data_IF_035386050504
#
_entry.id   IF_035386050504
#
_cell.length_a   1.000
_cell.length_b   1.000
_cell.length_c   1.000
_cell.angle_alpha   90.00
_cell.angle_beta   90.00
_cell.angle_gamma   90.00
#
_symmetry.space_group_name_H-M   'P 1'
#
loop_
_entity.id
_entity.type
_entity.pdbx_description
1 polymer ?
#
# COMPACT_ATOMS: atom_id res chain seq x y z
N UNK A 1 19.65 3.15 -15.64
CA UNK A 1 19.57 2.40 -14.29
C UNK A 1 18.66 2.05 -14.44
N UNK A 2 17.26 1.18 -13.53
CA UNK A 2 16.31 0.90 -13.43
C UNK A 2 15.00 1.12 -12.58
N UNK A 3 13.85 1.56 -12.97
CA UNK A 3 13.30 1.95 -11.99
C UNK A 3 12.70 0.92 -11.23
N UNK A 4 11.93 1.22 -9.80
CA UNK A 4 11.81 0.20 -8.95
C UNK A 4 10.95 0.50 -8.48
N UNK A 5 9.73 -0.85 -8.50
CA UNK A 5 8.05 -0.75 -7.91
C UNK A 5 8.08 -1.39 -6.78
N UNK A 6 7.62 -0.81 -5.47
CA UNK A 6 7.71 -1.50 -4.67
C UNK A 6 5.96 -2.05 -4.09
N UNK A 7 5.67 -2.89 -3.84
CA UNK A 7 4.02 -3.27 -3.74
C UNK A 7 4.33 -4.27 -3.06
N UNK A 8 2.86 -4.57 -2.14
CA UNK A 8 2.85 -5.52 -1.33
C UNK A 8 2.55 -6.70 -1.69
N UNK A 9 2.57 -7.68 -1.45
CA UNK A 9 2.24 -9.10 -2.00
C UNK A 9 1.12 -10.08 -1.21
N UNK A 10 0.68 -9.64 -0.24
CA UNK A 10 -0.34 -9.56 0.61
C UNK A 10 -1.41 -8.97 1.07
N UNK A 11 -1.83 -9.13 2.52
CA UNK A 11 -3.08 -7.87 2.89
C UNK A 11 -2.58 -6.72 3.41
N UNK A 12 -1.42 -6.00 2.56
CA UNK A 12 -1.17 -4.79 3.46
C UNK A 12 -0.23 -5.30 4.28
N UNK A 13 0.43 -4.30 5.13
CA UNK A 13 1.35 -4.41 6.57
C UNK A 13 2.48 -5.41 6.44
N UNK A 14 3.13 -5.72 5.47
CA UNK A 14 3.79 -6.65 5.11
C UNK A 14 5.56 -6.27 5.29
N UNK A 15 5.47 -4.49 6.15
CA UNK A 15 6.78 -4.42 6.34
C UNK A 15 7.09 -3.48 5.33
N UNK A 16 6.75 -2.53 4.47
CA UNK A 16 6.83 -2.22 3.17
C UNK A 16 7.84 -0.66 3.88
N UNK A 17 7.39 -0.23 4.37
CA UNK A 17 7.75 1.30 5.20
C UNK A 17 9.69 1.20 5.31
N UNK A 18 10.23 -0.06 5.96
CA UNK A 18 11.32 0.05 6.12
C UNK A 18 11.91 -0.53 5.05
N UNK A 19 11.52 -1.33 3.99
CA UNK A 19 12.43 -1.82 2.70
C UNK A 19 11.91 -0.62 1.91
N UNK A 20 10.91 0.03 1.79
CA UNK A 20 10.99 1.39 0.84
C UNK A 20 12.08 2.66 2.08
N UNK A 21 12.24 2.80 2.80
CA UNK A 21 13.02 3.93 3.55
C UNK A 21 14.56 3.54 2.66
N UNK A 22 15.07 1.81 3.30
CA UNK A 22 16.23 2.05 2.71
C UNK A 22 16.54 2.00 0.96
N UNK A 23 15.21 1.75 0.60
CA UNK A 23 15.37 2.04 -1.31
C UNK A 23 15.35 3.44 -1.32
N UNK A 24 14.59 3.78 -0.78
CA UNK A 24 14.32 5.67 -1.01
C UNK A 24 15.36 6.26 -0.79
N UNK A 25 16.42 6.05 0.10
CA UNK A 25 17.93 6.24 0.19
C UNK A 25 18.52 6.85 -0.98
N UNK A 26 18.64 5.69 -1.71
CA UNK A 26 19.50 4.90 -3.02
C UNK A 26 18.62 5.55 -4.73
N UNK A 27 17.09 6.34 -4.24
CA UNK A 27 16.42 6.49 -5.31
C UNK A 27 16.42 8.15 -5.63
N UNK A 28 16.40 9.00 -6.72
CA UNK A 28 16.44 10.29 -6.68
C UNK A 28 15.03 10.96 -6.63
N UNK A 29 14.04 10.33 -7.23
CA UNK A 29 12.50 10.66 -6.95
C UNK A 29 11.77 9.42 -6.58
N UNK A 30 10.86 9.42 -5.42
CA UNK A 30 10.01 8.68 -4.79
C UNK A 30 8.39 9.30 -5.50
N UNK A 31 7.51 8.00 -6.02
CA UNK A 31 6.55 7.96 -6.25
C UNK A 31 5.70 7.57 -5.52
N UNK A 32 4.74 8.14 -5.01
CA UNK A 32 3.28 7.27 -4.86
C UNK A 32 2.17 7.70 -5.89
N UNK A 33 1.56 6.43 -6.11
CA UNK A 33 1.11 6.03 -7.42
C UNK A 33 -0.96 5.88 -7.16
N UNK A 34 -0.64 5.40 -6.15
CA UNK A 34 -2.46 5.43 -5.77
C UNK A 34 -2.69 5.15 -3.87
N UNK A 35 -4.06 5.37 -3.85
CA UNK A 35 -4.16 5.02 -2.52
C UNK A 35 -4.77 6.42 -2.55
N UNK A 36 -4.51 6.74 -0.75
CA UNK A 36 -4.60 8.03 -0.51
C UNK A 36 -4.07 7.98 1.12
N UNK A 37 -4.71 8.71 1.92
CA UNK A 37 -4.34 9.30 3.27
C UNK A 37 -5.28 8.12 4.22
N UNK A 38 -5.30 7.10 3.84
CA UNK A 38 -5.57 5.79 4.58
C UNK A 38 -4.62 5.15 4.95
N UNK A 39 -3.24 4.75 4.04
CA UNK A 39 -2.12 3.81 4.51
C UNK A 39 -0.69 4.46 5.02
N UNK A 40 -0.97 4.42 6.59
CA UNK A 40 -0.01 4.92 7.52
C UNK A 40 1.39 4.36 7.25
N UNK A 41 2.09 4.91 7.08
CA UNK A 41 3.48 4.53 7.41
C UNK A 41 4.42 4.98 8.40
N UNK A 42 5.20 4.21 8.98
CA UNK A 42 6.40 4.92 9.98
C UNK A 42 7.86 4.46 9.59
N UNK A 43 8.75 5.59 9.35
CA UNK A 43 10.06 6.10 9.14
C UNK A 43 10.57 6.21 10.39
N UNK A 44 11.92 5.69 10.76
CA UNK A 44 12.65 5.93 11.37
C UNK A 44 14.23 6.46 10.55
N UNK A 45 14.51 7.82 10.71
CA UNK A 45 15.72 8.46 10.10
C UNK A 45 16.45 9.50 11.32
N UNK A 46 17.47 8.74 11.28
CA UNK A 46 18.41 9.25 12.34
C UNK A 46 18.11 9.77 14.01
N UNK A 47 17.00 8.50 14.02
CA UNK A 47 16.70 8.65 15.35
C UNK A 47 15.37 8.98 15.61
N UNK A 48 14.57 9.55 14.37
CA UNK A 48 13.58 10.55 14.24
C UNK A 48 12.44 10.10 14.12
N UNK A 49 11.07 10.02 14.55
CA UNK A 49 9.75 8.93 13.74
C UNK A 49 9.17 9.79 13.02
N UNK A 50 8.85 9.58 12.46
CA UNK A 50 8.37 10.08 11.17
C UNK A 50 6.84 8.77 10.59
N UNK A 51 6.00 9.68 11.11
CA UNK A 51 4.72 8.84 11.11
C UNK A 51 3.93 9.69 9.36
N UNK A 52 4.25 8.88 8.48
CA UNK A 52 3.60 9.48 6.66
C UNK A 52 2.31 8.66 6.70
N UNK A 53 0.81 9.42 5.70
CA UNK A 53 0.17 8.84 5.45
C UNK A 53 -0.06 9.23 3.93
N UNK A 54 -0.16 10.30 3.64
CA UNK A 54 -0.08 11.05 1.98
C UNK A 54 1.31 11.16 1.65
N UNK A 55 1.76 11.34 2.39
CA UNK A 55 3.45 12.06 1.72
C UNK A 55 4.31 11.07 1.47
N UNK A 56 5.07 11.32 0.34
CA UNK A 56 5.81 10.02 -0.07
C UNK A 56 7.01 9.80 1.10
N UNK A 57 7.37 8.48 1.21
CA UNK A 57 8.93 8.49 1.88
C UNK A 57 10.12 9.30 2.00
N UNK A 58 10.49 9.62 0.41
CA UNK A 58 11.34 10.41 0.25
C UNK A 58 11.90 12.00 1.09
N UNK A 59 10.40 12.35 1.68
CA UNK A 59 10.34 13.81 1.49
C UNK A 59 11.10 13.95 2.82
N UNK A 60 10.87 13.24 3.64
CA UNK A 60 11.86 13.35 5.12
C UNK A 60 13.20 12.87 5.13
N UNK A 61 13.51 12.71 3.42
CA UNK A 61 14.94 12.99 2.92
C UNK A 61 15.51 13.83 2.32
N UNK A 62 16.45 15.23 2.53
CA UNK A 62 17.21 15.73 2.09
C UNK A 62 17.53 15.07 0.73
N UNK A 63 17.88 16.39 0.10
CA UNK A 63 17.60 16.00 -2.19
C UNK A 63 17.32 14.91 -2.78
N UNK A 64 15.70 14.77 -2.39
CA UNK A 64 15.09 13.63 -3.12
C UNK A 64 14.06 14.75 -3.12
N UNK A 65 13.35 14.20 -4.71
CA UNK A 65 12.08 14.61 -5.16
C UNK A 65 10.93 13.97 -4.93
N UNK A 66 10.29 14.38 -4.43
CA UNK A 66 8.76 13.76 -3.68
C UNK A 66 7.38 13.74 -4.78
N UNK A 67 6.84 12.95 -5.55
CA UNK A 67 5.86 12.98 -6.02
C UNK A 67 4.67 12.13 -5.62
N UNK A 68 3.14 13.07 -5.46
CA UNK A 68 1.98 12.54 -5.81
C UNK A 68 1.33 12.34 -6.97
N UNK A 69 1.53 11.00 -7.25
CA UNK A 69 0.73 10.98 -8.71
C UNK A 69 -0.54 11.03 -8.95
N UNK A 70 -1.20 11.00 -10.20
CA UNK A 70 -2.60 11.04 -10.46
C UNK A 70 -3.38 9.69 -10.32
N UNK A 71 -2.89 8.86 -9.70
CA UNK A 71 -3.55 7.60 -9.22
C UNK A 71 -3.92 7.52 -8.05
N UNK A 72 -3.08 8.81 -7.19
CA UNK A 72 -3.53 9.09 -5.84
C UNK A 72 -4.99 9.89 -5.43
N UNK A 73 -5.92 9.37 -4.60
CA UNK A 73 -6.73 10.76 -4.22
C UNK A 73 -6.79 11.26 -3.06
N UNK A 74 -6.65 12.60 -3.46
CA UNK A 74 -5.89 13.72 -2.42
C UNK A 74 -6.90 14.16 -1.77
N UNK A 75 -6.49 14.31 -0.56
CA UNK A 75 -7.69 15.22 0.95
C UNK A 75 -6.00 16.69 0.64
N UNK A 76 -7.20 17.48 0.12
CA UNK A 76 -6.29 18.40 0.73
C UNK A 76 -6.10 19.26 2.16
N UNK A 77 -6.64 18.89 3.21
CA UNK A 77 -6.78 19.45 4.37
C UNK A 77 -5.85 18.42 5.32
N UNK A 78 -5.88 17.43 5.11
CA UNK A 78 -4.91 15.78 5.49
C UNK A 78 -3.67 16.28 5.52
N UNK A 79 -3.51 16.52 4.02
CA UNK A 79 -2.24 17.07 3.47
C UNK A 79 -1.70 17.89 3.69
N UNK A 80 -2.39 19.03 4.11
CA UNK A 80 -2.27 20.80 4.91
C UNK A 80 -1.48 20.20 6.20
N UNK A 81 -2.16 19.63 7.38
CA UNK A 81 -1.78 18.81 8.49
C UNK A 81 -0.95 18.18 8.30
N UNK A 82 -0.62 17.39 7.50
CA UNK A 82 0.31 16.41 7.58
C UNK A 82 1.82 17.14 7.68
N UNK A 83 2.06 18.07 6.04
CA UNK A 83 2.70 19.09 6.14
C UNK A 83 2.67 19.92 6.99
N UNK A 84 2.33 20.51 7.69
CA UNK A 84 2.62 21.12 9.11
C UNK A 84 3.15 20.09 9.82
N UNK A 85 2.76 19.12 10.33
CA UNK A 85 3.36 18.12 11.27
C UNK A 85 5.00 18.06 11.19
N UNK A 86 4.87 17.40 9.70
CA UNK A 86 6.49 17.42 9.10
C UNK A 86 7.52 18.24 9.33
N UNK A 87 7.09 19.80 9.21
CA UNK A 87 7.79 20.84 9.01
C UNK A 87 7.80 20.94 10.54
N UNK A 88 7.54 20.84 11.14
CA UNK A 88 7.54 21.16 12.82
C UNK A 88 8.36 20.24 13.28
N UNK A 89 8.84 19.25 12.57
CA UNK A 89 9.39 17.93 13.32
C UNK A 89 11.43 18.45 12.36
N UNK A 90 11.24 19.08 12.22
CA UNK A 90 12.37 19.97 11.05
C UNK A 90 12.94 19.70 9.72
N UNK A 91 11.71 19.01 9.06
CA UNK A 91 11.90 18.94 7.34
C UNK A 91 11.27 19.84 6.58
N UNK A 92 12.48 19.81 5.60
CA UNK A 92 12.04 21.21 5.02
C UNK A 92 10.87 20.64 3.33
N UNK A 93 9.72 20.90 3.38
CA UNK A 93 8.78 20.83 2.88
C UNK A 93 8.35 22.01 1.89
N UNK A 94 8.83 22.02 0.45
CA UNK A 94 8.47 23.35 -0.39
C UNK A 94 8.24 22.76 -2.04
N UNK A 95 7.86 23.53 -2.58
CA UNK A 95 7.28 23.26 -4.43
C UNK A 95 8.62 22.44 -5.29
N UNK A 96 9.85 22.92 -4.69
CA UNK A 96 11.06 22.11 -5.16
C UNK A 96 10.93 20.60 -4.93
N UNK A 97 10.83 20.63 -4.31
CA UNK A 97 10.98 19.08 -3.31
C UNK A 97 9.72 17.96 -3.37
N UNK A 98 8.51 18.68 -3.60
CA UNK A 98 7.27 17.76 -2.92
C UNK A 98 6.54 18.60 -4.82
N UNK A 99 5.89 17.35 -5.11
CA UNK A 99 4.95 17.88 -6.45
C UNK A 99 3.86 17.09 -6.51
N UNK A 100 2.67 17.39 -6.80
CA UNK A 100 1.48 16.75 -6.80
C UNK A 100 1.22 16.89 -8.00
N UNK A 101 0.30 15.97 -8.78
CA UNK A 101 -0.37 15.88 -10.20
C UNK A 101 -1.31 16.99 -10.21
N UNK A 102 -1.69 17.70 -11.23
CA UNK A 102 -2.50 18.18 -11.78
C UNK A 102 -3.62 17.80 -11.79
N UNK A 103 -3.87 16.51 -12.44
CA UNK A 103 -4.47 15.80 -12.16
C UNK A 103 -5.48 14.56 -10.99
N UNK A 104 -4.83 14.81 -10.39
CA UNK A 104 -5.35 14.30 -8.78
C UNK A 104 -6.59 14.44 -8.33
N UNK A 105 -7.58 13.14 -8.07
CA UNK A 105 -8.80 13.88 -7.74
C UNK A 105 -8.72 14.28 -6.33
N UNK A 106 -9.62 15.18 -5.69
CA UNK A 106 -9.75 15.54 -4.52
C UNK A 106 -10.44 14.36 -3.37
N UNK A 107 -10.63 14.29 -2.51
CA UNK A 107 -11.42 14.16 -1.18
C UNK A 107 -11.13 14.87 -0.80
N UNK A 108 -13.36 15.13 -0.65
CA UNK A 108 -13.94 16.21 -0.55
C UNK A 108 -14.24 16.20 1.22
N UNK A 109 -14.95 16.89 1.64
CA UNK A 109 -15.97 16.07 3.36
C UNK A 109 -16.53 15.09 2.64
N UNK A 110 -17.77 15.31 1.88
CA UNK A 110 -18.58 14.70 1.63
C UNK A 110 -18.42 12.98 1.44
N UNK A 111 -16.83 13.00 0.71
CA UNK A 111 -16.63 11.16 0.39
C UNK A 111 -16.61 10.62 2.02
N UNK A 112 -16.10 11.83 2.81
CA UNK A 112 -15.74 10.69 4.14
C UNK A 112 -17.12 10.46 4.77
N UNK A 113 -17.66 11.59 4.72
CA UNK A 113 -19.10 11.82 5.38
C UNK A 113 -19.69 10.01 4.64
N UNK A 114 -19.75 9.87 3.39
CA UNK A 114 -20.53 9.00 2.53
C UNK A 114 -20.31 7.55 3.36
N UNK A 115 -18.69 7.50 2.91
CA UNK A 115 -17.91 6.17 3.58
C UNK A 115 -18.28 6.19 4.79
N UNK A 116 -18.06 6.91 5.93
CA UNK A 116 -18.94 6.84 7.24
C UNK A 116 -20.31 6.13 7.36
N UNK A 117 -21.29 6.63 7.08
CA UNK A 117 -22.90 6.21 6.36
C UNK A 117 -23.25 4.78 6.05
N UNK A 118 -22.25 4.66 4.78
CA UNK A 118 -21.79 3.19 3.99
C UNK A 118 -21.52 2.35 5.42
N UNK A 119 -20.64 2.45 5.84
CA UNK A 119 -19.94 1.88 6.86
C UNK A 119 -20.89 1.38 7.81
N UNK A 120 -21.58 2.45 8.35
CA UNK A 120 -22.36 2.32 9.65
C UNK A 120 -23.86 1.86 9.30
N UNK A 121 -24.52 1.27 7.93
CA UNK A 121 -25.93 0.58 7.79
C UNK A 121 -25.69 -0.78 9.13
N UNK A 122 -26.95 -1.07 9.57
CA UNK A 122 -26.97 -2.13 10.24
C UNK A 122 -27.10 -3.32 9.34
N UNK A 123 -27.81 -2.80 7.92
CA UNK A 123 -28.13 -4.52 7.00
C UNK A 123 -27.01 -4.24 5.91
N UNK A 124 -25.51 -3.68 6.24
CA UNK A 124 -24.85 -3.65 4.89
C UNK A 124 -23.83 -4.91 5.48
N UNK A 125 -23.03 -4.97 4.01
CA UNK A 125 -21.89 -5.79 4.28
C UNK A 125 -20.88 -4.45 4.76
N UNK A 126 -20.32 -4.63 6.23
CA UNK A 126 -19.16 -4.30 6.37
C UNK A 126 -17.74 -4.47 6.09
N UNK A 127 -16.85 -3.57 5.39
CA UNK A 127 -15.71 -3.81 4.36
C UNK A 127 -14.64 -3.64 5.77
N UNK A 128 -14.68 -3.12 6.42
CA UNK A 128 -13.91 -2.55 7.53
C UNK A 128 -12.58 -1.03 7.40
N UNK A 129 -13.94 -0.13 6.51
CA UNK A 129 -12.98 1.30 6.07
C UNK A 129 -12.62 1.74 7.07
N UNK A 130 -11.55 2.77 6.05
CA UNK A 130 -11.13 3.54 7.36
C UNK A 130 -11.80 5.16 7.82
N UNK A 131 -13.20 5.02 6.94
CA UNK A 131 -13.81 6.39 6.61
C UNK A 131 -13.14 7.57 6.37
N UNK A 132 -12.46 7.47 5.35
CA UNK A 132 -11.54 8.36 4.95
C UNK A 132 -12.06 9.12 3.32
N UNK A 133 -13.17 8.38 3.52
CA UNK A 133 -13.37 8.68 1.91
C UNK A 133 -12.66 8.78 0.79
N UNK A 134 -11.93 7.31 0.35
CA UNK A 134 -11.13 6.90 -0.52
C UNK A 134 -12.06 6.00 -1.54
N UNK A 135 -12.96 5.37 -1.33
CA UNK A 135 -13.78 4.45 -1.88
C UNK A 135 -14.54 5.49 -2.56
N UNK A 136 -15.51 6.47 -2.10
CA UNK A 136 -16.37 7.62 -2.89
C UNK A 136 -15.47 8.77 -3.35
N UNK A 137 -14.38 8.94 -3.63
CA UNK A 137 -13.51 9.65 -4.46
C UNK A 137 -12.94 9.32 -5.43
N UNK A 138 -12.88 7.54 -5.88
CA UNK A 138 -12.09 6.40 -6.38
C UNK A 138 -13.99 6.41 -7.43
N UNK A 139 -14.81 6.25 -6.47
CA UNK A 139 -16.23 6.21 -7.45
C UNK A 139 -16.35 7.49 -8.20
N UNK A 140 -16.19 9.01 -7.59
CA UNK A 140 -16.34 9.86 -8.07
C UNK A 140 -15.28 10.03 -9.69
N UNK A 141 -13.87 9.49 -9.18
CA UNK A 141 -13.38 9.92 -10.82
C UNK A 141 -13.45 8.89 -11.82
N UNK A 142 -14.11 7.88 -11.51
CA UNK A 142 -14.52 7.08 -12.20
C UNK A 142 -15.79 7.38 -13.02
N UNK A 143 -16.65 7.73 -12.33
CA UNK A 143 -17.89 8.45 -12.72
C UNK A 143 -17.78 9.52 -13.45
N UNK A 144 -16.33 10.51 -13.40
CA UNK A 144 -16.49 11.50 -14.33
C UNK A 144 -16.66 13.02 -13.74
N UNK A 145 -16.81 12.71 -12.25
CA UNK A 145 -17.48 14.29 -11.74
C UNK A 145 -16.38 14.32 -10.45
N UNK A 146 -15.19 14.15 -10.63
CA UNK A 146 -14.21 14.43 -9.63
C UNK A 146 -13.77 15.84 -9.66
N UNK A 147 -13.78 16.63 -8.61
CA UNK A 147 -13.04 17.42 -8.51
C UNK A 147 -11.53 17.27 -8.66
N UNK A 148 -10.49 18.03 -9.09
CA UNK A 148 -8.82 17.89 -9.71
C UNK A 148 -8.26 18.70 -8.73
N UNK A 149 -6.69 18.65 -8.97
CA UNK A 149 -6.19 20.03 -8.03
C UNK A 149 -6.08 21.21 -9.29
N UNK A 150 -6.51 20.40 -10.64
CA UNK A 150 -6.06 21.61 -11.58
C UNK A 150 -6.89 22.66 -11.54
N UNK A 151 -8.19 21.91 -10.96
CA UNK A 151 -9.61 22.49 -10.96
C UNK A 151 -9.41 23.48 -10.12
N UNK A 152 -8.97 24.04 -8.97
CA UNK A 152 -8.19 24.34 -7.82
C UNK A 152 -7.80 26.32 -8.59
N UNK A 153 -7.26 26.22 -9.75
CA UNK A 153 -6.50 26.85 -10.51
C UNK A 153 -7.63 27.57 -11.23
N UNK A 154 -9.26 27.01 -11.33
CA UNK A 154 -9.87 27.74 -12.12
C UNK A 154 -11.50 28.05 -11.47
N UNK A 155 -11.08 29.19 -10.40
CA UNK A 155 -12.42 29.34 -9.78
C UNK A 155 -13.22 29.52 -10.58
N UNK A 156 -13.91 29.88 -11.85
CA UNK A 156 -14.58 30.38 -12.39
C UNK A 156 -15.59 29.36 -12.78
N UNK A 157 -14.90 28.08 -13.17
CA UNK A 157 -15.98 27.31 -13.21
C UNK A 157 -15.76 25.93 -12.31
N UNK A 158 -14.85 25.98 -10.97
CA UNK A 158 -14.82 25.43 -10.14
C UNK A 158 -16.15 25.19 -9.38
N UNK A 159 -17.13 26.36 -9.14
CA UNK A 159 -18.39 26.29 -8.45
C UNK A 159 -19.34 25.58 -9.62
N UNK A 160 -19.69 25.81 -10.82
CA UNK A 160 -20.39 24.83 -11.16
C UNK A 160 -19.85 23.39 -11.51
N UNK A 161 -18.85 23.04 -11.23
CA UNK A 161 -18.33 21.79 -11.33
C UNK A 161 -18.27 21.17 -9.82
N UNK A 162 -18.77 21.91 -8.75
CA UNK A 162 -19.37 21.17 -7.66
C UNK A 162 -20.35 21.03 -7.35
N UNK A 163 -21.51 22.42 -8.01
CA UNK A 163 -22.81 21.72 -8.14
C UNK A 163 -23.61 20.63 -8.89
N UNK A 164 -22.16 20.33 -10.14
CA UNK A 164 -22.59 18.77 -10.99
C UNK A 164 -22.10 18.02 -9.74
N UNK A 165 -21.34 17.79 -9.32
CA UNK A 165 -20.84 16.82 -8.37
C UNK A 165 -21.92 16.61 -7.22
N UNK A 166 -22.35 17.44 -6.43
CA UNK A 166 -23.33 17.63 -5.54
C UNK A 166 -24.89 17.40 -5.69
N UNK A 167 -24.89 17.58 -7.14
CA UNK A 167 -26.59 17.16 -7.26
C UNK A 167 -26.83 15.45 -7.44
N UNK A 168 -25.43 14.74 -7.54
CA UNK A 168 -26.16 13.91 -7.65
C UNK A 168 -25.64 13.13 -6.08
N UNK A 169 -24.76 13.64 -5.07
CA UNK A 169 -24.83 13.57 -4.24
C UNK A 169 -25.87 13.69 -2.91
N UNK A 170 -25.97 15.23 -3.22
CA UNK A 170 -27.63 15.86 -2.38
C UNK A 170 -28.75 14.53 -2.89
N UNK A 171 -28.95 13.81 -3.89
CA UNK A 171 -29.57 12.89 -4.43
C UNK A 171 -29.70 12.07 -3.32
N UNK A 172 -28.84 11.30 -3.18
CA UNK A 172 -27.84 10.62 -2.73
C UNK A 172 -28.36 10.72 -1.00
N UNK A 173 -27.93 11.76 -0.42
CA UNK A 173 -28.23 12.14 0.94
C UNK A 173 -29.31 12.32 1.16
N UNK A 174 -30.39 13.28 0.39
CA UNK A 174 -31.61 13.09 0.80
C UNK A 174 -32.60 11.33 0.74
N UNK A 175 -32.24 10.68 -0.07
CA UNK A 175 -32.55 9.30 -0.25
C UNK A 175 -32.02 8.51 1.35
N UNK A 176 -30.94 9.41 1.71
CA UNK A 176 -30.55 8.27 3.17
C UNK A 176 -30.78 8.97 4.01
N UNK A 177 -31.88 9.84 3.85
CA UNK A 177 -32.30 10.88 5.28
C UNK A 177 -30.63 12.20 5.91
N UNK A 178 -30.39 12.29 4.84
CA UNK A 178 -29.14 13.55 5.42
C UNK A 178 -29.65 14.76 4.75
N UNK A 179 -28.67 16.13 5.44
CA UNK A 179 -29.08 17.28 4.67
C UNK A 179 -28.24 17.40 3.32
N UNK A 180 -28.65 18.40 2.79
CA UNK A 180 -28.02 18.38 1.01
C UNK A 180 -26.34 19.77 1.89
N UNK A 181 -25.25 18.67 1.02
CA UNK A 181 -24.31 20.13 1.13
C UNK A 181 -24.42 21.24 0.27
N UNK A 182 -24.17 22.24 0.66
CA UNK A 182 -24.15 23.71 -0.22
C UNK A 182 -22.74 23.90 -0.94
N UNK A 183 -23.12 23.67 -2.43
CA UNK A 183 -22.08 23.77 -3.43
C UNK A 183 -21.00 25.18 -2.98
N UNK A 184 -21.80 26.27 -2.19
CA UNK A 184 -21.43 27.63 -2.35
C UNK A 184 -20.14 27.36 -1.16
N UNK A 185 -20.81 27.02 0.14
CA UNK A 185 -19.74 26.89 1.69
C UNK A 185 -19.09 25.70 1.18
N UNK A 186 -18.79 24.62 0.24
CA UNK A 186 -17.71 23.96 -0.37
C UNK A 186 -16.29 24.50 -1.40
N UNK A 187 -17.24 25.43 -1.80
CA UNK A 187 -16.32 25.95 -2.88
C UNK A 187 -15.56 27.15 -2.32
N UNK A 188 -16.15 28.18 -0.75
CA UNK A 188 -15.05 28.70 -0.09
C UNK A 188 -13.92 28.34 0.39
N UNK A 189 -14.27 27.11 1.08
CA UNK A 189 -13.49 26.00 1.77
C UNK A 189 -12.30 26.05 0.96
N UNK A 190 -12.50 25.16 -0.02
CA UNK A 190 -11.69 25.30 -1.37
C UNK A 190 -11.18 26.30 -1.86
N UNK A 191 -11.24 27.38 -1.92
CA UNK A 191 -10.53 28.32 -2.54
C UNK A 191 -9.80 29.20 -0.91
N UNK A 192 -10.43 28.89 0.19
CA UNK A 192 -9.12 28.86 1.25
C UNK A 192 -8.33 28.45 1.12
N UNK A 193 -8.17 27.09 0.66
CA UNK A 193 -6.97 26.17 1.09
C UNK A 193 -6.32 26.28 -0.59
N UNK A 194 -6.37 26.66 -1.58
CA UNK A 194 -6.22 26.67 -2.84
C UNK A 194 -4.45 27.41 -3.15
N UNK A 195 -4.35 28.24 -2.83
CA UNK A 195 -3.24 29.21 -2.23
C UNK A 195 -2.11 28.50 -1.48
N UNK A 196 -2.19 27.81 -0.94
CA UNK A 196 -1.39 26.95 -0.21
C UNK A 196 -1.13 25.43 -1.06
N UNK A 197 -2.34 24.43 -1.84
CA UNK A 197 -2.20 23.35 -2.48
C UNK A 197 -1.24 23.86 -4.26
N UNK A 198 -1.65 24.66 -4.47
CA UNK A 198 -1.36 25.14 -5.83
C UNK A 198 0.09 25.38 -5.99
N UNK A 199 0.43 25.98 -5.66
CA UNK A 199 2.08 25.79 -5.41
C UNK A 199 2.77 24.77 -5.71
N UNK A 200 2.67 23.32 -5.36
CA UNK A 200 2.76 21.86 -5.73
C UNK A 200 2.47 21.79 -7.08
N UNK A 201 1.42 21.58 -7.27
CA UNK A 201 1.00 21.46 -8.30
C UNK A 201 2.02 21.57 -10.12
N UNK A 202 1.54 20.17 -10.20
CA UNK A 202 2.76 20.03 -11.49
C UNK A 202 2.43 18.94 -12.46
N UNK A 203 3.13 18.91 -13.43
CA UNK A 203 2.24 18.14 -14.25
C UNK A 203 3.56 16.65 -14.84
N UNK A 204 3.04 15.95 -13.56
CA UNK A 204 3.91 15.12 -13.14
C UNK A 204 4.54 14.10 -13.95
N UNK A 205 3.18 13.56 -15.12
CA UNK A 205 3.91 12.56 -16.08
C UNK A 205 5.25 12.89 -16.69
N UNK A 206 5.18 14.26 -17.01
CA UNK A 206 6.09 15.28 -18.10
C UNK A 206 7.70 15.42 -16.88
N UNK A 207 7.45 15.96 -15.83
CA UNK A 207 8.39 15.74 -14.68
C UNK A 207 9.14 14.62 -14.06
N UNK A 208 8.28 13.36 -14.49
CA UNK A 208 9.09 12.10 -14.60
C UNK A 208 9.60 11.48 -15.84
N UNK A 209 9.03 11.92 -17.00
CA UNK A 209 9.47 11.76 -18.34
C UNK A 209 10.80 12.12 -18.12
N UNK A 210 10.78 13.69 -18.07
CA UNK A 210 12.40 14.59 -17.44
C UNK A 210 13.55 13.81 -16.91
N UNK A 211 12.74 13.31 -15.45
CA UNK A 211 13.57 12.20 -14.66
C UNK A 211 14.20 11.21 -15.17
N UNK A 212 13.21 10.37 -15.67
CA UNK A 212 13.91 9.75 -16.39
C UNK A 212 14.97 9.52 -17.97
N UNK A 213 14.75 10.66 -18.51
CA UNK A 213 15.74 11.18 -19.62
C UNK A 213 17.02 11.34 -18.77
N UNK A 214 16.84 12.34 -17.63
CA UNK A 214 18.04 12.53 -17.16
C UNK A 214 18.73 11.00 -15.91
N UNK A 215 18.59 10.17 -16.26
CA UNK A 215 18.82 8.73 -15.66
C UNK A 215 18.67 9.06 -14.00
N UNK A 216 17.66 9.30 -13.72
CA UNK A 216 17.34 9.64 -11.91
C UNK A 216 16.77 8.01 -11.77
N UNK A 217 16.90 7.75 -10.70
CA UNK A 217 16.62 6.49 -9.72
C UNK A 217 15.06 6.73 -9.57
N UNK A 218 14.07 6.33 -9.90
CA UNK A 218 12.43 6.18 -10.02
C UNK A 218 12.42 5.35 -8.80
N UNK A 219 11.85 5.74 -7.72
CA UNK A 219 11.03 4.25 -6.93
C UNK A 219 9.61 4.59 -6.50
N UNK A 220 8.55 4.05 -7.40
CA UNK A 220 7.11 4.10 -6.94
C UNK A 220 6.82 3.09 -5.91
N UNK A 221 6.70 4.03 -5.12
CA UNK A 221 6.09 3.35 -3.97
C UNK A 221 4.26 2.95 -3.48
N UNK A 222 4.00 1.77 -3.58
CA UNK A 222 2.64 1.39 -3.05
C UNK A 222 2.29 1.55 -2.15
N UNK A 223 1.19 1.14 -1.93
CA UNK A 223 0.43 0.65 -0.52
C UNK A 223 -0.72 0.02 -0.61
N UNK A 224 -0.92 -0.62 0.45
CA UNK A 224 -1.86 -1.59 0.84
C UNK A 224 -1.00 -2.47 0.61
N UNK A 225 -1.59 -4.46 -0.68
CA UNK A 225 -0.86 -5.12 -1.03
C UNK A 225 -2.29 -5.99 -1.88
N UNK A 226 -1.42 -6.71 -2.68
CA UNK A 226 -2.37 -7.37 -3.85
C UNK A 226 -3.56 -8.01 -3.01
N UNK A 227 -3.88 -8.56 -2.48
CA UNK A 227 -4.76 -9.05 -2.00
C UNK A 227 -6.24 -8.42 -1.49
N UNK A 228 -5.71 -7.27 -1.07
CA UNK A 228 -6.75 -5.61 -1.41
C UNK A 228 -6.95 -5.06 -2.75
N UNK A 229 -6.01 -5.65 -3.69
CA UNK A 229 -6.83 -5.01 -5.27
C UNK A 229 -7.79 -5.27 -5.49
N UNK A 230 -8.72 -3.96 -6.00
CA UNK A 230 -9.90 -3.94 -6.52
C UNK A 230 -10.29 -5.21 -7.37
N UNK A 231 -9.46 -5.49 -8.22
CA UNK A 231 -9.74 -6.49 -9.30
C UNK A 231 -9.15 -7.82 -8.90
N UNK A 232 -8.26 -7.74 -8.21
CA UNK A 232 -7.44 -9.17 -8.08
C UNK A 232 -7.18 -9.62 -6.50
N UNK A 233 -7.85 -8.66 -5.68
CA UNK A 233 -7.89 -8.54 -4.27
C UNK A 233 -8.96 -9.78 -3.80
N UNK A 234 -9.17 -10.05 -2.84
CA UNK A 234 -10.57 -10.92 -2.01
C UNK A 234 -11.87 -9.85 -1.86
N UNK A 235 -12.16 -9.57 -3.23
CA UNK A 235 -13.76 -8.55 -3.07
C UNK A 235 -14.47 -9.22 -2.55
N UNK A 236 -15.65 -8.40 -1.46
CA UNK A 236 -15.61 -7.26 -1.68
C UNK A 236 -14.84 -6.49 -0.73
N UNK A 237 -14.16 -7.13 0.44
CA UNK A 237 -12.87 -6.90 1.57
C UNK A 237 -11.87 -6.44 1.15
N UNK A 238 -11.71 -5.22 0.37
CA UNK A 238 -10.62 -4.80 -0.77
C UNK A 238 -10.58 -3.38 -0.54
N UNK A 239 -9.41 -2.79 -1.19
CA UNK A 239 -9.38 -1.49 -0.99
C UNK A 239 -10.03 -0.93 -2.25
N UNK A 240 -10.48 0.43 -2.80
CA UNK A 240 -11.09 0.90 -4.27
C UNK A 240 -9.62 1.38 -4.31
N UNK A 241 -8.85 0.90 -5.07
CA UNK A 241 -7.82 1.24 -5.81
C UNK A 241 -6.91 0.21 -6.56
N UNK A 242 -6.39 -0.34 -7.59
CA UNK A 242 -5.23 -1.11 -8.05
C UNK A 242 -4.43 -1.29 -7.18
N UNK A 243 -3.55 -2.16 -6.57
CA UNK A 243 -2.84 -1.90 -5.92
C UNK A 243 -1.68 -3.13 -6.14
N UNK A 244 -1.56 -3.18 -7.48
CA UNK A 244 -0.40 -4.22 -8.13
C UNK A 244 0.45 -3.18 -8.80
N UNK A 245 1.41 -3.49 -9.74
CA UNK A 245 2.50 -2.86 -10.19
C UNK A 245 1.99 -1.77 -11.40
N UNK A 246 1.10 -2.46 -12.02
CA UNK A 246 0.46 -1.90 -13.23
C UNK A 246 -0.04 -0.90 -12.64
N UNK A 247 -0.29 -0.15 -12.12
CA UNK A 247 -0.81 1.05 -11.31
C UNK A 247 0.07 1.79 -11.06
N UNK A 248 1.12 1.31 -11.04
CA UNK A 248 2.61 2.19 -10.79
C UNK A 248 2.77 3.36 -12.39
N UNK A 249 2.21 2.52 -13.33
CA UNK A 249 2.41 3.00 -14.49
C UNK A 249 1.15 4.28 -15.29
N UNK A 250 -0.24 4.05 -14.81
CA UNK A 250 -1.42 4.31 -14.72
C UNK A 250 -1.56 5.52 -13.71
N UNK A 251 -1.12 5.44 -12.78
CA UNK A 251 -1.77 6.26 -11.83
C UNK A 251 0.04 7.67 -11.26
N UNK A 252 1.16 7.50 -12.34
CA UNK A 252 1.85 8.49 -12.51
C UNK A 252 2.09 8.99 -13.76
N UNK A 253 1.40 8.36 -14.82
CA UNK A 253 1.67 8.77 -15.95
C UNK A 253 2.97 8.38 -16.81
N UNK A 254 3.52 7.06 -16.38
CA UNK A 254 4.68 6.86 -16.92
C UNK A 254 4.60 5.60 -17.64
N UNK A 255 4.80 5.42 -18.83
CA UNK A 255 4.35 4.44 -19.53
C UNK A 255 4.83 3.12 -18.52
N UNK A 256 4.34 1.64 -19.09
CA UNK A 256 4.57 0.30 -18.52
C UNK A 256 6.62 -0.16 -18.38
N UNK A 257 7.29 0.50 -19.89
CA UNK A 257 7.90 -0.42 -19.30
C UNK A 257 8.90 0.92 -18.83
N UNK A 258 8.92 1.74 -18.15
CA UNK A 258 9.39 2.35 -17.44
C UNK A 258 9.41 1.91 -15.89
N UNK A 259 8.75 0.45 -15.77
CA UNK A 259 8.45 -0.25 -14.68
C UNK A 259 9.68 -1.43 -14.64
N UNK A 260 10.75 -1.17 -14.17
CA UNK A 260 12.00 -2.05 -14.95
C UNK A 260 11.92 -3.13 -13.52
N UNK A 261 12.00 -2.96 -13.05
CA UNK A 261 11.70 -3.84 -11.48
C UNK A 261 10.64 -4.08 -10.70
N UNK A 262 10.01 -4.49 -10.41
CA UNK A 262 8.98 -4.98 -9.77
C UNK A 262 9.26 -5.62 -8.22
N UNK A 263 9.34 -5.23 -7.00
CA UNK A 263 9.88 -5.79 -5.56
C UNK A 263 8.14 -6.32 -4.97
N UNK A 264 8.10 -7.39 -4.75
CA UNK A 264 7.10 -7.50 -3.52
C UNK A 264 7.47 -7.78 -2.34
N UNK A 265 6.57 -7.03 -1.31
CA UNK A 265 7.36 -7.58 0.09
C UNK A 265 6.04 -8.15 0.37
N UNK A 266 7.12 -9.22 1.17
CA UNK A 266 5.91 -10.70 1.61
C UNK A 266 6.62 -10.60 2.69
N UNK A 267 5.70 -10.80 3.87
CA UNK A 267 6.36 -11.61 5.06
C UNK A 267 6.47 -12.75 5.16
N UNK A 268 7.65 -13.23 5.99
CA UNK A 268 7.46 -14.77 6.19
C UNK A 268 6.57 -15.37 6.69
N UNK A 269 5.60 -15.19 7.03
CA UNK A 269 4.30 -15.74 7.35
C UNK A 269 2.78 -14.56 6.79
N UNK A 270 1.69 -14.50 7.40
CA UNK A 270 0.61 -14.48 6.78
C UNK A 270 -0.02 -13.26 7.67
N UNK A 271 -0.36 -12.17 7.56
CA UNK A 271 -1.54 -10.86 8.29
C UNK A 271 -2.39 -10.22 7.36
N UNK A 272 -3.57 -10.32 7.94
CA UNK A 272 -4.77 -9.69 7.65
C UNK A 272 -5.31 -8.73 8.80
N UNK A 273 -5.61 -7.87 8.42
CA UNK A 273 -6.39 -6.55 9.31
C UNK A 273 -7.96 -6.75 8.77
N UNK A 274 -8.85 -6.74 9.30
CA UNK A 274 -10.40 -6.47 8.81
C UNK A 274 -11.30 -8.19 8.56
N UNK A 275 -12.26 -7.44 8.52
CA UNK A 275 -12.99 -8.88 7.75
C UNK A 275 -12.73 -9.61 6.62
N UNK A 276 -13.37 -10.76 6.32
CA UNK A 276 -13.20 -10.80 5.10
C UNK A 276 -12.62 -12.29 5.11
N UNK A 277 -12.56 -13.46 4.03
CA UNK A 277 -11.55 -15.00 3.95
C UNK A 277 -10.02 -14.38 4.54
N UNK A 278 -9.50 -15.95 4.97
CA UNK A 278 -8.15 -15.78 5.33
C UNK A 278 -7.58 -17.43 5.54
N UNK A 279 -7.65 -18.16 4.25
CA UNK A 279 -7.67 -19.59 4.50
C UNK A 279 -6.56 -20.23 5.45
N UNK A 280 -5.55 -19.28 5.31
CA UNK A 280 -4.47 -20.01 6.24
C UNK A 280 -4.28 -19.17 8.10
N UNK A 281 -5.66 -18.67 8.64
CA UNK A 281 -5.46 -17.94 9.57
C UNK A 281 -5.47 -19.22 10.47
N UNK A 282 -4.74 -18.69 11.73
CA UNK A 282 -4.43 -19.66 12.92
C UNK A 282 -5.10 -18.61 13.93
N UNK A 283 -6.08 -19.60 14.79
CA UNK A 283 -7.37 -19.28 16.06
C UNK A 283 -6.41 -19.90 16.64
N UNK A 284 -5.47 -20.24 16.99
CA UNK A 284 -4.66 -20.93 18.47
C UNK A 284 -3.63 -20.45 18.62
N UNK A 285 -2.75 -20.88 19.84
CA UNK A 285 -1.58 -20.49 20.70
C UNK A 285 -0.41 -20.35 19.54
N UNK A 286 -0.25 -21.10 18.36
CA UNK A 286 1.01 -20.28 17.46
C UNK A 286 -0.05 -19.04 16.57
N UNK A 287 -1.24 -19.15 16.08
CA UNK A 287 -1.84 -17.69 15.89
C UNK A 287 -1.13 -16.36 17.08
N UNK A 288 -1.75 -16.62 18.06
CA UNK A 288 -1.37 -15.77 19.01
C UNK A 288 -0.19 -15.29 19.05
N UNK A 289 1.21 -16.37 19.23
CA UNK A 289 2.51 -16.33 19.12
C UNK A 289 2.85 -15.77 18.12
N UNK A 290 2.66 -15.79 16.98
CA UNK A 290 3.08 -14.90 15.70
C UNK A 290 2.06 -13.10 16.17
N UNK A 291 0.77 -13.10 16.52
CA UNK A 291 0.80 -11.81 16.45
C UNK A 291 1.40 -11.19 17.98
N UNK A 292 1.77 -11.29 19.00
CA UNK A 292 2.73 -10.71 19.88
C UNK A 292 4.05 -10.90 19.70
N UNK A 293 4.63 -11.90 19.06
CA UNK A 293 6.36 -11.21 18.34
C UNK A 293 6.39 -10.57 17.53
N UNK A 294 5.20 -10.97 16.37
CA UNK A 294 5.52 -9.98 15.15
C UNK A 294 4.60 -8.66 15.54
N UNK A 295 4.75 -8.23 16.78
CA UNK A 295 3.75 -7.14 17.03
C UNK A 295 2.53 -6.80 15.97
N UNK A 296 1.80 -7.82 16.21
CA UNK A 296 1.19 -7.47 14.38
C UNK A 296 -0.62 -7.05 15.41
N UNK A 297 -0.28 -5.25 15.56
CA UNK A 297 -1.02 -4.43 15.86
C UNK A 297 -1.38 -3.35 14.80
N UNK A 298 -2.42 -2.54 14.32
CA UNK A 298 -2.92 -1.40 13.70
C UNK A 298 -1.76 -0.44 14.46
N UNK A 299 -1.29 0.27 13.40
CA UNK A 299 -0.33 1.43 13.71
C UNK A 299 -1.64 2.69 14.15
N UNK A 300 -2.56 2.73 13.65
CA UNK A 300 -4.14 3.96 13.34
C UNK A 300 -4.54 3.46 14.83
N UNK A 301 -5.13 2.41 14.53
CA UNK A 301 -6.41 1.80 15.18
C UNK A 301 -6.00 1.19 16.61
N UNK A 302 -4.63 0.18 16.59
CA UNK A 302 -3.94 -0.27 17.91
C UNK A 302 -4.91 -1.90 17.50
N UNK A 303 -5.79 -1.85 16.26
CA UNK A 303 -6.71 -3.24 16.56
C UNK A 303 -5.58 -4.44 15.99
N UNK A 304 -5.69 -5.40 16.79
CA UNK A 304 -4.77 -6.58 16.41
C UNK A 304 -5.50 -7.55 14.68
N UNK A 305 -3.87 -7.71 14.58
CA UNK A 305 -4.24 -8.42 13.03
C UNK A 305 -4.63 -9.76 13.37
N UNK A 306 -4.91 -10.28 12.78
CA UNK A 306 -5.26 -12.39 12.24
C UNK A 306 -3.53 -12.41 11.95
N UNK A 307 -3.59 -13.63 12.09
CA UNK A 307 -2.52 -13.90 11.99
C UNK A 307 -2.27 -15.35 11.47
N UNK A 308 -1.70 -16.24 10.63
CA UNK A 308 -1.80 -17.48 9.99
C UNK A 308 0.09 -17.54 9.22
N UNK A 309 -0.05 -18.99 8.51
CA UNK A 309 0.95 -19.55 8.25
C UNK A 309 0.98 -18.70 6.50
N UNK A 310 2.29 -19.11 6.20
CA UNK A 310 2.72 -18.00 4.71
C UNK A 310 1.86 -19.04 4.09
N UNK A 311 1.55 -18.21 2.90
CA UNK A 311 0.30 -18.62 1.54
C UNK A 311 1.40 -18.34 0.15
N UNK A 312 1.62 -19.48 -0.04
CA UNK A 312 2.20 -19.39 -1.46
C UNK A 312 1.71 -19.87 -2.72
N UNK A 313 0.18 -20.01 -2.32
CA UNK A 313 -0.85 -20.13 -3.28
C UNK A 313 -1.04 -18.41 -3.78
N UNK A 314 -1.13 -17.78 -2.46
CA UNK A 314 -1.68 -16.68 -2.83
C UNK A 314 -0.72 -15.25 -3.13
N UNK A 315 0.95 -15.79 -2.79
CA UNK A 315 2.19 -14.89 -3.26
C UNK A 315 1.80 -15.03 -4.45
N UNK A 316 1.94 -16.42 -5.20
CA UNK A 316 1.90 -16.93 -6.67
C UNK A 316 1.08 -15.86 -7.83
N UNK A 317 -0.37 -16.26 -6.72
CA UNK A 317 -0.85 -15.03 -7.78
C UNK A 317 -0.94 -13.45 -7.68
N UNK A 318 -0.13 -12.93 -6.29
CA UNK A 318 0.10 -11.76 -6.65
C UNK A 318 1.76 -11.51 -7.68
N UNK A 319 2.33 -12.50 -7.56
CA UNK A 319 3.59 -12.32 -8.12
C UNK A 319 3.07 -12.16 -9.96
N UNK A 320 1.87 -13.04 -10.47
CA UNK A 320 1.74 -12.84 -11.74
C UNK A 320 0.70 -11.97 -12.09
N UNK A 321 0.13 -11.87 -11.07
CA UNK A 321 -0.69 -10.44 -11.38
C UNK A 321 -0.07 -9.05 -11.36
N UNK A 322 0.29 -8.72 -10.08
CA UNK A 322 1.72 -7.45 -9.92
C UNK A 322 2.71 -7.67 -10.89
N UNK A 323 3.33 -8.66 -11.90
CA UNK A 323 4.37 -8.63 -12.47
C UNK A 323 5.71 -8.48 -11.59
N UNK A 324 5.91 -9.13 -10.43
CA UNK A 324 6.65 -8.95 -9.50
C UNK A 324 7.93 -10.11 -9.82
N UNK A 325 9.22 -9.33 -10.07
CA UNK A 325 10.58 -9.60 -10.32
C UNK A 325 11.47 -10.62 -8.91
N UNK A 326 11.09 -10.28 -8.09
CA UNK A 326 11.98 -10.65 -6.96
C UNK A 326 10.71 -9.82 -5.77
N UNK A 327 11.48 -10.41 -4.66
CA UNK A 327 10.40 -10.60 -3.63
C UNK A 327 11.86 -9.57 -2.22
N UNK A 328 10.99 -8.96 -1.72
CA UNK A 328 11.52 -8.77 0.01
C UNK A 328 11.00 -9.38 1.05
N UNK A 329 11.72 -10.75 1.27
CA UNK A 329 11.10 -11.21 2.72
C UNK A 329 11.42 -10.81 3.78
N UNK A 330 10.24 -10.63 4.98
CA UNK A 330 9.86 -9.63 5.94
C UNK A 330 9.48 -10.70 6.98
N UNK A 331 10.44 -10.13 8.62
CA UNK A 331 10.27 -10.45 9.36
C UNK A 331 10.24 -12.22 9.81
N UNK A 332 11.43 -12.24 9.62
CA UNK A 332 11.81 -13.77 9.65
C UNK A 332 12.17 -14.36 11.05
N UNK A 333 12.63 -13.05 11.42
CA UNK A 333 13.11 -13.30 13.06
C UNK A 333 11.90 -13.74 14.26
N UNK A 334 10.52 -13.29 13.68
CA UNK A 334 9.20 -14.17 14.42
C UNK A 334 8.89 -15.30 14.58
N UNK A 335 9.85 -15.68 13.44
CA UNK A 335 9.65 -17.21 12.97
C UNK A 335 10.94 -18.34 13.89
N UNK A 336 11.34 -17.47 14.31
CA UNK A 336 12.76 -17.74 15.88
C UNK A 336 12.35 -18.95 16.53
N UNK A 337 12.66 -20.07 17.04
CA UNK A 337 12.55 -20.79 17.86
C UNK A 337 10.87 -21.83 17.66
N UNK A 338 10.35 -21.51 16.46
CA UNK A 338 9.61 -22.55 16.36
C UNK A 338 9.74 -23.81 15.74
N UNK A 339 9.48 -25.17 16.51
CA UNK A 339 9.93 -26.67 16.47
C UNK A 339 9.30 -27.21 14.69
N UNK A 340 7.95 -26.25 13.85
CA UNK A 340 7.64 -26.23 12.99
C UNK A 340 7.04 -25.41 12.26
N UNK A 341 7.47 -25.23 11.21
CA UNK A 341 6.42 -24.37 10.59
C UNK A 341 5.74 -24.59 8.81
N UNK A 342 4.55 -24.46 8.83
CA UNK A 342 4.23 -24.87 7.73
C UNK A 342 4.23 -23.85 6.67
N UNK A 343 3.88 -24.49 5.17
CA UNK A 343 3.82 -23.19 4.12
C UNK A 343 2.86 -24.33 3.37
N UNK A 344 1.51 -22.93 2.74
CA UNK A 344 0.20 -23.39 2.13
C UNK A 344 0.68 -23.45 0.71
N UNK A 345 0.34 -24.90 0.02
CA UNK A 345 0.89 -25.00 -1.18
C UNK A 345 -0.15 -25.18 -2.38
N UNK A 346 -1.15 -25.43 -1.57
CA UNK A 346 -2.52 -25.61 -2.56
C UNK A 346 -4.02 -25.35 -1.69
N UNK A 347 -5.55 -25.57 -1.98
CA UNK A 347 -6.49 -25.20 -1.45
C UNK A 347 -7.03 -26.87 -2.20
N UNK A 348 -8.27 -27.13 -0.91
CA UNK A 348 -9.36 -28.03 -1.31
C UNK A 348 -10.51 -27.64 -0.98
N UNK A 349 -11.18 -27.48 -2.89
CA UNK A 349 -12.55 -26.62 -2.67
C UNK A 349 -13.13 -27.58 -3.33
N UNK A 350 -14.60 -28.30 -2.45
CA UNK A 350 -15.81 -29.24 -2.92
C UNK A 350 -15.10 -30.82 -3.35
N UNK A 351 -13.96 -30.79 -2.46
CA UNK A 351 -13.10 -32.65 -2.73
C UNK A 351 -11.55 -32.17 -3.89
N UNK A 352 -11.76 -31.08 -4.69
CA UNK A 352 -10.77 -30.64 -5.52
C UNK A 352 -9.61 -29.55 -5.29
N UNK A 353 -8.31 -30.34 -5.52
CA UNK A 353 -7.10 -29.35 -5.32
C UNK A 353 -7.00 -28.57 -6.44
N UNK A 354 -7.35 -26.86 -5.66
CA UNK A 354 -6.93 -26.21 -6.89
C UNK A 354 -5.76 -25.34 -5.99
N UNK A 355 -4.82 -24.62 -7.29
CA UNK A 355 -3.42 -23.79 -6.60
C UNK A 355 -3.91 -22.40 -7.43
N UNK A 356 -4.93 -21.88 -7.27
CA UNK A 356 -5.44 -20.38 -6.77
C UNK A 356 -6.39 -20.07 -6.38
N UNK A 357 -6.55 -19.04 -5.45
CA UNK A 357 -7.50 -18.26 -4.47
C UNK A 357 -8.42 -18.37 -5.81
N UNK A 358 -9.70 -18.56 -5.23
CA UNK A 358 -11.29 -18.52 -5.67
C UNK A 358 -11.71 -17.48 -6.26
N UNK A 359 -12.56 -16.77 -6.89
CA UNK A 359 -12.86 -15.15 -7.13
C UNK A 359 -14.50 -14.62 -5.87
N UNK A 360 -15.29 -15.87 -6.00
CA UNK A 360 -16.21 -15.70 -5.05
C UNK A 360 -15.65 -15.64 -3.55
N UNK A 361 -16.64 -14.66 -2.71
CA UNK A 361 -16.24 -14.57 -1.63
C UNK A 361 -17.00 -16.34 -0.81
N UNK A 362 -18.03 -17.03 -1.15
CA UNK A 362 -18.16 -18.09 -0.30
C UNK A 362 -17.42 -19.18 -0.67
N UNK A 363 -16.83 -19.46 -2.39
CA UNK A 363 -15.84 -20.20 -2.44
C UNK A 363 -14.53 -19.88 -1.61
N UNK A 364 -13.79 -18.47 -1.25
CA UNK A 364 -12.67 -18.42 -0.90
C UNK A 364 -13.00 -18.66 1.03
N UNK A 365 -13.90 -18.32 1.49
CA UNK A 365 -14.58 -18.72 2.50
C UNK A 365 -14.52 -20.40 2.91
N UNK A 366 -14.74 -21.31 1.75
CA UNK A 366 -14.83 -22.49 2.02
C UNK A 366 -13.58 -23.56 1.18
N UNK A 367 -12.25 -22.89 1.30
CA UNK A 367 -11.03 -23.23 1.04
C UNK A 367 -10.54 -23.97 2.19
N UNK A 368 -9.87 -24.99 2.04
CA UNK A 368 -9.48 -26.25 3.07
C UNK A 368 -7.97 -26.03 2.92
N UNK A 369 -6.59 -25.25 3.22
CA UNK A 369 -5.63 -25.01 3.13
C UNK A 369 -4.84 -26.58 3.21
N UNK A 370 -3.71 -26.68 2.01
CA UNK A 370 -2.91 -27.79 2.34
C UNK A 370 -1.74 -27.38 2.49
N UNK A 371 -1.30 -27.99 3.83
CA UNK A 371 -0.05 -27.72 4.16
C UNK A 371 1.38 -28.53 3.60
N UNK A 372 2.46 -27.69 3.28
CA UNK A 372 3.78 -28.87 3.64
C UNK A 372 4.45 -27.73 4.83
N UNK A 373 5.04 -29.72 5.74
CA UNK A 373 5.61 -29.10 7.19
C UNK A 373 7.32 -29.06 6.98
N UNK A 374 7.75 -28.03 7.69
CA UNK A 374 9.16 -27.61 7.08
C UNK A 374 9.37 -27.64 8.72
N UNK A 375 10.64 -28.30 9.20
CA UNK A 375 11.57 -28.19 10.19
C UNK A 375 11.48 -26.46 10.52
N UNK A 376 11.65 -25.88 11.97
CA UNK A 376 11.34 -24.53 12.55
C UNK A 376 13.27 -24.47 12.84
N UNK A 377 13.51 -23.65 13.59
CA UNK A 377 15.10 -23.78 14.00
C UNK A 377 15.24 -22.96 15.27
N UNK A 378 15.95 -23.54 16.05
CA UNK A 378 16.16 -22.69 17.84
C UNK A 378 17.37 -21.71 17.81
N UNK A 379 17.89 -21.16 16.97
CA UNK A 379 18.94 -20.12 16.68
C UNK A 379 18.30 -18.61 16.37
N UNK A 380 18.82 -17.84 16.12
CA UNK A 380 18.23 -16.24 16.04
C UNK A 380 18.56 -16.44 14.28
N UNK A 381 18.04 -15.58 14.02
CA UNK A 381 17.47 -14.85 13.03
C UNK A 381 18.00 -13.15 13.07
N UNK A 382 17.48 -12.89 14.05
CA UNK A 382 17.53 -11.58 14.70
C UNK A 382 18.67 -10.90 14.22
N UNK A 383 18.42 -9.69 13.69
CA UNK A 383 20.14 -8.65 13.80
C UNK A 383 20.58 -9.64 12.06
N UNK A 384 20.67 -10.46 11.60
CA UNK A 384 21.56 -11.14 10.37
C UNK A 384 22.04 -10.26 9.24
N UNK A 385 22.81 -9.85 8.62
CA UNK A 385 23.32 -9.08 7.75
C UNK A 385 23.61 -10.22 6.34
N UNK A 386 24.36 -11.25 6.58
CA UNK A 386 24.50 -11.97 5.80
C UNK A 386 23.98 -13.45 5.52
N UNK A 387 24.10 -14.45 4.83
CA UNK A 387 23.40 -15.62 4.75
C UNK A 387 24.07 -16.56 5.82
N UNK A 388 25.53 -16.30 6.13
CA UNK A 388 26.60 -17.36 7.06
C UNK A 388 25.60 -16.85 8.29
N UNK A 389 24.91 -16.24 8.60
CA UNK A 389 24.53 -15.84 10.30
C UNK A 389 23.18 -16.32 10.33
N UNK A 390 22.20 -16.66 9.32
CA UNK A 390 21.30 -17.52 9.52
C UNK A 390 21.00 -19.14 9.77
N UNK A 391 20.58 -19.64 10.38
CA UNK A 391 20.42 -21.22 10.83
C UNK A 391 20.40 -21.72 9.40
N UNK A 392 20.66 -23.10 9.21
CA UNK A 392 20.42 -23.84 8.08
C UNK A 392 19.16 -24.20 7.63
N UNK A 393 17.97 -24.32 8.75
CA UNK A 393 16.42 -24.36 8.69
C UNK A 393 16.31 -23.34 8.09
N UNK A 394 16.75 -21.61 8.62
CA UNK A 394 15.64 -20.53 7.88
C UNK A 394 16.66 -20.30 6.51
N UNK A 395 17.28 -20.58 6.03
CA UNK A 395 18.17 -20.95 4.95
C UNK A 395 17.01 -21.44 4.14
N UNK A 396 16.66 -23.22 4.47
CA UNK A 396 15.98 -23.71 3.78
C UNK A 396 14.77 -23.58 3.17
N UNK A 397 14.56 -22.71 4.24
CA UNK A 397 12.93 -22.02 4.91
C UNK A 397 12.68 -21.24 3.38
N UNK A 398 13.65 -20.16 3.24
CA UNK A 398 13.61 -18.92 2.05
C UNK A 398 13.59 -19.49 1.15
N UNK A 399 14.80 -20.69 0.76
CA UNK A 399 15.10 -21.11 -0.80
C UNK A 399 14.06 -22.00 -0.68
N UNK A 400 12.61 -22.55 0.06
CA UNK A 400 11.83 -23.60 -0.24
C UNK A 400 10.61 -22.36 -0.95
N UNK A 401 10.59 -20.89 0.29
CA UNK A 401 9.74 -20.33 -0.79
C UNK A 401 9.94 -19.98 -2.16
N UNK A 402 11.00 -19.65 -2.56
CA UNK A 402 11.62 -19.38 -3.71
C UNK A 402 11.15 -20.36 -4.67
N UNK A 403 11.10 -21.41 -4.33
CA UNK A 403 11.29 -22.53 -5.32
C UNK A 403 9.39 -22.53 -5.14
N UNK A 404 8.26 -22.53 -4.30
CA UNK A 404 6.70 -22.65 -4.14
C UNK A 404 6.60 -21.39 -5.06
N UNK A 405 6.70 -20.28 -4.96
CA UNK A 405 6.35 -19.23 -5.79
C UNK A 405 6.76 -18.80 -6.90
N UNK A 406 8.29 -19.46 -7.04
CA UNK A 406 8.65 -19.29 -8.47
C UNK A 406 9.21 -18.30 -8.44
N UNK A 407 9.73 -17.23 -7.76
CA UNK A 407 10.34 -15.57 -7.89
C UNK A 407 11.42 -15.92 -6.74
N UNK A 408 12.38 -15.27 -7.27
CA UNK A 408 13.88 -14.84 -6.47
C UNK A 408 13.63 -14.04 -5.25
N UNK A 409 13.85 -14.75 -4.29
CA UNK A 409 14.25 -14.16 -2.63
C UNK A 409 15.28 -13.32 -3.15
N UNK A 410 15.51 -11.63 -3.17
CA UNK A 410 16.55 -10.61 -3.54
C UNK A 410 16.94 -10.05 -1.95
N UNK A 411 16.14 -10.07 -1.34
CA UNK A 411 15.99 -9.34 -0.29
C UNK A 411 15.96 -10.01 1.64
N UNK A 412 16.33 -10.70 2.63
CA UNK A 412 15.60 -10.79 3.46
C UNK A 412 16.10 -9.91 4.65
N UNK A 413 14.76 -9.37 5.25
CA UNK A 413 15.02 -8.18 6.58
C UNK A 413 14.40 -9.23 7.83
N UNK A 414 15.39 -9.38 8.62
CA UNK A 414 15.98 -10.08 10.14
C UNK A 414 15.63 -9.77 10.95
N UNK A 415 14.93 -8.06 11.31
CA UNK A 415 14.76 -7.51 12.51
C UNK A 415 13.93 -6.27 11.77
N UNK A 416 13.35 -5.54 12.54
CA UNK A 416 12.86 -4.06 12.33
C UNK A 416 13.75 -3.13 12.27
N UNK A 417 14.94 -2.94 12.56
CA UNK A 417 16.23 -2.19 12.35
C UNK A 417 16.70 -2.19 10.73
N UNK A 418 16.40 -1.11 10.07
CA UNK A 418 16.72 -0.42 8.86
C UNK A 418 17.87 -1.47 8.15
N UNK A 419 19.28 -1.29 8.81
CA UNK A 419 20.07 -2.01 8.14
C UNK A 419 20.35 -3.37 8.45
N UNK A 420 19.26 -4.64 9.13
CA UNK A 420 19.23 -5.66 9.64
C UNK A 420 18.36 -6.09 7.75
N UNK A 421 19.23 -6.33 7.04
CA UNK A 421 19.20 -6.82 5.72
C UNK A 421 20.28 -7.15 5.00
N UNK A 422 19.69 -8.80 4.35
CA UNK A 422 20.39 -9.58 3.88
C UNK A 422 20.52 -9.17 2.08
N UNK A 423 20.96 -8.65 1.71
CA UNK A 423 20.73 -8.15 0.15
C UNK A 423 21.23 -9.00 -0.43
N UNK A 424 20.62 -9.36 -1.85
CA UNK A 424 21.22 -10.72 -2.55
C UNK A 424 21.39 -10.36 -3.97
N UNK A 425 20.46 -9.14 -4.05
CA UNK A 425 20.20 -8.58 -5.68
C UNK A 425 19.38 -7.44 -5.57
N UNK A 426 20.72 -6.41 -6.10
CA UNK A 426 19.87 -4.83 -5.63
C UNK A 426 18.78 -4.34 -6.77
N UNK A 427 17.91 -3.64 -6.70
CA UNK A 427 16.42 -3.50 -7.25
C UNK A 427 16.94 -2.90 -8.36
N UNK A 428 18.08 -1.76 -7.77
CA UNK A 428 18.41 -0.96 -9.42
C UNK A 428 18.92 -0.78 -9.99
N UNK A 429 20.05 -2.31 -10.09
CA UNK A 429 21.13 -2.90 -10.86
C UNK A 429 20.54 -3.71 -11.62
N UNK A 430 19.24 -4.48 -11.29
CA UNK A 430 18.51 -5.49 -11.67
C UNK A 430 18.78 -5.52 -13.64
N UNK A 431 19.23 -6.26 -14.73
CA UNK A 431 19.00 -5.66 -15.83
C UNK A 431 17.74 -5.78 -16.23
N UNK A 432 18.19 -4.22 -16.94
CA UNK A 432 16.38 -3.87 -17.81
C UNK A 432 15.91 -5.06 -18.86
#
# INVERSE_FOLDING_TARGET
MGNVVVVGSQWGDEGKGKIVDWLSNRADVVVRFQGGHNAGHTLVVDGTTYKLSLLPSGVVRGGKLSVIGNGVVFDPWAFLSEVERIKGQGVKITPENLMISESAPLILPIHSELDGIRENRVDGIKIGTTKRGIGPAYEDKVARRAIRICDLADPEHLLARLENLLHHHNALRRGLGHAETDPKALYESLMEIAPKILPFMAPVWHELDEAQRGEKKILFEGAQGAMLDIDHGTYPFVTSSNTIAGQAAAGSGMGPRALNYVLGITKAYTTRVGEGPFPTELTDDIGHRLGERGHEFGTVTGRQRRCGWFDAVMVRQAIVTGGITGIALTKLDVLDGFAELKICIGYKLDGKIIRRLPAGTAAQAAVEPIYESMPGWQGSTRGARSWADLPAEAVKYVRHIEELIGCPVGMVSTSPEREDVILMRDPFKAPV
#
